data_IF_881076129829
#
_entry.id   IF_881076129829
#
_cell.length_a   1.000
_cell.length_b   1.000
_cell.length_c   1.000
_cell.angle_alpha   90.00
_cell.angle_beta   90.00
_cell.angle_gamma   90.00
#
_symmetry.space_group_name_H-M   'P 1'
#
loop_
_entity.id
_entity.type
_entity.pdbx_description
1 polymer ?
#
# COMPACT_ATOMS: atom_id res chain seq x y z
N UNK A 1 -3.59 -19.35 9.04
CA UNK A 1 -2.63 -18.94 9.13
C UNK A 1 -2.46 -17.29 9.29
N UNK A 2 -3.07 -16.30 8.96
CA UNK A 2 -2.70 -14.86 8.25
C UNK A 2 -2.49 -14.23 9.24
N UNK A 3 -3.54 -13.64 9.83
CA UNK A 3 -3.45 -12.21 10.07
C UNK A 3 -2.82 -12.09 11.77
N UNK A 4 -2.57 -13.29 12.55
CA UNK A 4 -2.67 -12.54 14.19
C UNK A 4 -0.48 -12.04 13.79
N UNK A 5 -0.34 -13.28 12.21
CA UNK A 5 1.59 -12.57 12.07
C UNK A 5 1.64 -11.74 11.31
N UNK A 6 0.74 -11.63 10.41
CA UNK A 6 0.55 -9.85 9.46
C UNK A 6 0.75 -8.41 10.99
N UNK A 7 0.02 -8.87 11.58
CA UNK A 7 -0.45 -7.61 12.93
C UNK A 7 0.52 -8.36 13.51
N UNK A 8 1.28 -9.03 13.94
CA UNK A 8 2.94 -8.75 14.78
C UNK A 8 3.66 -8.23 14.10
N UNK A 9 3.91 -8.84 12.80
CA UNK A 9 5.16 -8.53 12.09
C UNK A 9 5.01 -6.38 11.48
N UNK A 10 3.81 -5.97 11.70
CA UNK A 10 3.90 -4.42 11.40
C UNK A 10 4.19 -3.76 12.51
N UNK A 11 3.48 -4.28 13.46
CA UNK A 11 3.97 -3.70 14.70
C UNK A 11 5.47 -3.79 15.10
N UNK A 12 6.01 -4.45 14.63
CA UNK A 12 7.43 -5.00 15.30
C UNK A 12 8.29 -4.37 13.85
N UNK A 13 7.93 -4.68 12.70
CA UNK A 13 8.78 -3.99 11.83
C UNK A 13 8.60 -1.91 11.74
N UNK A 14 7.97 -1.75 11.97
CA UNK A 14 7.43 -0.05 12.12
C UNK A 14 8.25 0.24 13.29
N UNK A 15 7.94 -0.59 14.37
CA UNK A 15 8.76 0.07 15.66
C UNK A 15 10.30 -0.02 15.55
N UNK A 16 10.80 -1.32 15.00
CA UNK A 16 12.20 -1.27 14.90
C UNK A 16 12.73 0.04 13.76
N UNK A 17 11.86 0.67 12.54
CA UNK A 17 12.42 1.38 11.96
C UNK A 17 12.31 2.66 13.11
N UNK A 18 11.79 2.84 13.71
CA UNK A 18 11.44 4.13 14.63
C UNK A 18 12.94 3.76 15.38
N UNK A 19 13.09 2.72 16.02
CA UNK A 19 14.59 2.74 16.69
C UNK A 19 15.70 3.06 15.85
N UNK A 20 16.07 2.54 14.26
CA UNK A 20 17.22 2.96 13.81
C UNK A 20 16.93 4.33 13.08
N UNK A 21 15.91 5.00 13.31
CA UNK A 21 15.90 6.67 12.66
C UNK A 21 16.79 7.16 13.91
N UNK A 22 18.26 7.96 13.00
CA UNK A 22 19.41 8.39 13.80
C UNK A 22 19.24 9.02 15.53
N UNK A 23 19.97 9.13 16.56
CA UNK A 23 19.58 9.85 17.42
C UNK A 23 19.21 11.33 17.55
N UNK A 24 18.12 11.87 16.93
CA UNK A 24 17.72 13.09 16.99
C UNK A 24 17.23 13.53 17.68
N UNK A 25 17.24 14.12 18.60
CA UNK A 25 16.12 14.65 20.01
C UNK A 25 15.22 14.57 19.80
N UNK A 26 14.98 15.16 18.63
CA UNK A 26 13.30 15.93 18.65
C UNK A 26 12.42 14.21 18.17
N UNK A 27 13.08 12.82 18.53
CA UNK A 27 12.39 11.45 18.29
C UNK A 27 12.28 10.98 19.33
N UNK A 28 13.29 11.16 20.81
CA UNK A 28 12.95 10.72 21.76
C UNK A 28 12.04 9.68 22.15
N UNK A 29 10.80 11.14 22.54
CA UNK A 29 9.54 10.38 22.84
C UNK A 29 8.82 9.43 21.86
N UNK A 30 9.26 9.37 20.61
CA UNK A 30 8.44 8.05 19.56
C UNK A 30 9.35 7.33 19.84
N UNK A 31 10.71 7.34 19.82
CA UNK A 31 11.64 5.99 20.25
C UNK A 31 11.09 5.18 21.43
N UNK A 32 11.10 6.06 22.44
CA UNK A 32 10.20 5.13 23.70
C UNK A 32 9.22 4.26 23.57
N UNK A 33 7.96 4.89 22.84
CA UNK A 33 6.83 4.16 22.41
C UNK A 33 6.94 3.12 21.38
N UNK A 34 7.77 3.22 20.50
CA UNK A 34 8.29 2.05 19.59
C UNK A 34 9.27 0.89 20.62
N UNK A 35 9.91 1.24 21.75
CA UNK A 35 10.60 0.31 22.45
C UNK A 35 9.55 -0.64 23.06
N UNK A 36 8.20 0.35 23.47
CA UNK A 36 6.90 -0.11 24.42
C UNK A 36 6.56 -1.20 23.41
N UNK A 37 6.53 -1.03 22.16
CA UNK A 37 6.05 -1.81 21.22
C UNK A 37 6.76 -3.28 20.90
N UNK A 38 7.66 -3.14 20.39
CA UNK A 38 8.66 -4.18 20.52
C UNK A 38 8.38 -5.33 21.90
N UNK A 39 9.04 -4.68 22.99
CA UNK A 39 8.54 -5.36 24.41
C UNK A 39 6.66 -5.86 24.39
N UNK A 40 6.19 -5.13 24.05
CA UNK A 40 4.81 -5.70 24.17
C UNK A 40 5.00 -6.95 23.16
N UNK A 41 5.22 -6.74 21.81
CA UNK A 41 5.00 -7.86 20.91
C UNK A 41 5.83 -9.13 21.28
N UNK A 42 7.22 -8.89 21.48
CA UNK A 42 7.99 -9.88 21.98
C UNK A 42 6.80 -10.63 23.07
N UNK A 43 6.76 -9.85 24.25
CA UNK A 43 5.89 -10.93 26.05
C UNK A 43 5.12 -11.27 25.18
N UNK A 44 4.33 -10.87 23.84
CA UNK A 44 2.78 -11.44 23.71
C UNK A 44 3.74 -12.75 23.15
N UNK A 45 4.25 -12.34 21.94
CA UNK A 45 4.86 -14.01 21.53
C UNK A 45 5.54 -14.95 22.20
N UNK A 46 5.94 -14.41 23.16
CA UNK A 46 6.64 -15.56 24.11
C UNK A 46 5.42 -16.11 25.14
N UNK A 47 4.67 -15.37 25.65
CA UNK A 47 3.35 -15.81 26.56
C UNK A 47 2.21 -15.86 25.93
N UNK A 48 1.42 -15.43 24.81
CA UNK A 48 0.30 -15.68 24.28
C UNK A 48 0.52 -15.54 22.80
N UNK A 49 1.67 -16.76 21.87
CA UNK A 49 1.41 -16.99 20.57
C UNK A 49 0.22 -16.65 19.81
N UNK A 50 -0.91 -17.22 20.24
CA UNK A 50 -2.06 -17.59 19.27
C UNK A 50 -2.55 -16.13 19.00
N UNK A 51 -2.45 -15.29 20.07
CA UNK A 51 -2.96 -13.47 20.05
C UNK A 51 -2.08 -12.71 19.84
N UNK A 52 -0.49 -12.72 20.33
CA UNK A 52 0.36 -11.86 19.75
C UNK A 52 0.03 -10.48 19.00
N UNK A 53 0.04 -11.24 17.91
CA UNK A 53 -0.26 -10.13 16.95
C UNK A 53 -1.71 -9.27 17.36
N UNK A 54 -2.38 -9.81 17.47
CA UNK A 54 -3.28 -8.53 18.13
C UNK A 54 -3.14 -7.66 19.35
N UNK A 55 -2.89 -8.68 20.17
CA UNK A 55 -2.25 -7.47 21.11
C UNK A 55 -0.91 -6.52 20.89
N UNK A 56 -0.03 -6.91 20.17
CA UNK A 56 0.98 -5.87 19.21
C UNK A 56 0.23 -4.88 18.45
N UNK A 57 -0.87 -4.93 17.78
CA UNK A 57 -1.55 -3.95 17.05
C UNK A 57 -2.02 -2.78 17.63
N UNK A 58 -2.72 -3.34 19.32
CA UNK A 58 -3.23 -2.59 20.10
C UNK A 58 -2.31 -1.61 20.52
N UNK A 59 -0.99 -2.05 21.06
CA UNK A 59 -0.62 -1.23 21.47
C UNK A 59 0.72 -0.25 20.72
N UNK A 60 0.43 -0.74 19.56
CA UNK A 60 1.10 -0.31 18.10
C UNK A 60 -0.06 0.94 17.83
N UNK A 61 -1.03 0.61 17.72
CA UNK A 61 -1.61 1.53 17.41
C UNK A 61 -2.23 2.33 18.34
N UNK A 62 -2.61 2.26 19.20
CA UNK A 62 -2.62 2.92 20.75
C UNK A 62 -1.03 4.44 21.08
N UNK A 63 0.18 3.88 20.72
CA UNK A 63 0.96 4.30 21.46
C UNK A 63 1.94 5.06 19.70
N UNK A 64 1.91 4.58 18.53
CA UNK A 64 2.21 5.39 17.34
C UNK A 64 1.69 5.63 16.52
N UNK A 65 0.07 4.77 16.10
CA UNK A 65 -0.56 5.35 14.81
C UNK A 65 -1.43 6.32 15.38
N UNK A 66 -2.43 6.44 16.06
CA UNK A 66 -3.16 7.37 17.11
C UNK A 66 -2.32 8.47 17.66
N UNK A 67 -1.50 8.48 18.05
CA UNK A 67 -0.50 9.70 18.43
C UNK A 67 -0.16 10.79 17.33
N UNK A 68 0.65 9.62 16.30
CA UNK A 68 1.16 10.32 15.16
C UNK A 68 0.06 10.77 14.31
N UNK A 69 -1.34 10.51 14.09
CA UNK A 69 -2.35 10.73 13.02
C UNK A 69 -3.17 12.05 13.90
N UNK A 70 -3.38 12.32 15.58
CA UNK A 70 -3.55 13.29 16.31
C UNK A 70 -2.53 14.53 16.13
N UNK A 71 -1.10 14.36 16.07
CA UNK A 71 -0.07 15.46 16.32
C UNK A 71 -0.08 16.06 14.46
N UNK A 72 -0.28 15.43 14.05
CA UNK A 72 -0.25 15.74 12.32
C UNK A 72 -1.28 16.30 12.39
N UNK A 73 -2.65 16.66 12.85
CA UNK A 73 -3.89 17.10 12.81
C UNK A 73 -3.56 18.91 13.71
N UNK A 74 -2.39 18.94 14.55
CA UNK A 74 -2.02 19.66 15.05
C UNK A 74 -1.07 20.69 14.34
N UNK A 75 -0.45 20.28 13.57
CA UNK A 75 0.69 20.77 12.95
C UNK A 75 0.41 21.36 11.60
N UNK A 76 -1.49 21.35 11.21
CA UNK A 76 -1.51 21.66 9.42
C UNK A 76 -2.36 23.06 9.96
N UNK A 77 -1.52 23.79 10.47
CA UNK A 77 -1.74 25.36 10.25
C UNK A 77 0.04 26.39 9.94
N UNK A 78 0.19 26.35 8.61
CA UNK A 78 0.98 27.52 8.05
C UNK A 78 0.43 28.17 7.19
N UNK A 79 -0.46 27.93 6.91
CA UNK A 79 -1.36 28.17 5.47
C UNK A 79 -3.17 28.21 5.66
N UNK A 80 -3.85 29.18 6.12
CA UNK A 80 -5.25 29.30 6.24
C UNK A 80 -5.81 29.30 4.56
N UNK A 81 -5.83 28.07 4.29
CA UNK A 81 -7.00 27.68 2.97
C UNK A 81 -7.75 26.46 3.28
N UNK A 82 -9.09 26.73 3.95
CA UNK A 82 -9.80 25.87 3.80
C UNK A 82 -9.72 24.69 3.36
N UNK A 83 -10.11 23.85 4.38
CA UNK A 83 -10.99 22.06 3.96
C UNK A 83 -9.49 20.91 4.06
N UNK A 84 -10.63 19.98 4.33
CA UNK A 84 -10.01 18.55 3.94
C UNK A 84 -10.04 18.73 2.46
N UNK A 85 -9.15 18.79 1.63
CA UNK A 85 -9.44 19.24 0.15
C UNK A 85 -9.12 17.28 0.17
N UNK A 86 -10.30 16.88 -0.06
CA UNK A 86 -10.90 15.68 -0.52
C UNK A 86 -9.99 15.40 -1.97
N UNK A 87 -9.09 14.34 -1.75
CA UNK A 87 -8.61 14.30 -3.54
C UNK A 87 -9.57 13.48 -3.55
N UNK A 88 -9.95 13.78 -5.30
CA UNK A 88 -11.57 13.01 -5.60
C UNK A 88 -11.41 11.70 -6.34
N UNK A 89 -9.74 11.35 -6.86
CA UNK A 89 -10.00 10.14 -7.43
C UNK A 89 -9.16 8.92 -6.66
N UNK A 90 -8.79 9.75 -5.46
CA UNK A 90 -8.58 8.74 -4.17
C UNK A 90 -10.05 8.60 -3.92
N UNK A 91 -10.38 9.33 -3.30
CA UNK A 91 -12.01 9.07 -2.80
C UNK A 91 -12.63 7.99 -3.80
N UNK A 92 -13.02 8.26 -4.78
CA UNK A 92 -13.39 7.53 -5.72
C UNK A 92 -13.23 6.22 -6.07
N UNK A 93 -11.51 6.09 -5.82
CA UNK A 93 -10.92 4.80 -6.17
C UNK A 93 -11.45 3.91 -4.66
N UNK A 94 -11.25 4.41 -3.64
CA UNK A 94 -11.94 3.85 -2.39
C UNK A 94 -13.24 3.40 -2.29
N UNK A 95 -14.35 4.40 -2.63
CA UNK A 95 -15.52 4.02 -2.96
C UNK A 95 -15.49 2.55 -4.00
N UNK A 96 -15.11 2.93 -4.95
CA UNK A 96 -14.92 1.72 -6.40
C UNK A 96 -14.36 0.08 -5.01
N UNK A 97 -13.51 0.14 -4.66
CA UNK A 97 -12.84 -0.75 -4.06
C UNK A 97 -13.61 -1.20 -2.52
N UNK A 98 -14.63 -0.12 -2.07
CA UNK A 98 -15.59 -1.01 -1.41
C UNK A 98 -16.88 -1.24 -1.84
N UNK A 99 -17.39 -0.90 -2.77
CA UNK A 99 -18.62 -1.37 -3.26
C UNK A 99 -18.13 -2.64 -4.05
N UNK A 100 -17.12 -2.97 -5.06
CA UNK A 100 -16.94 -4.35 -5.14
C UNK A 100 -16.44 -5.00 -4.32
N UNK A 101 -16.23 -5.14 -3.04
CA UNK A 101 -16.20 -5.47 -1.86
C UNK A 101 -17.22 -6.01 -1.48
N UNK A 102 -18.01 -5.18 -1.50
CA UNK A 102 -19.97 -5.73 -1.45
C UNK A 102 -20.40 -6.70 -1.96
N UNK A 103 -19.99 -6.34 -3.02
CA UNK A 103 -20.33 -7.28 -4.04
C UNK A 103 -19.75 -8.64 -4.42
N UNK A 104 -18.49 -8.58 -3.79
CA UNK A 104 -18.19 -9.92 -3.30
C UNK A 104 -18.42 -10.67 -2.33
N UNK A 105 -19.06 -9.77 -1.26
CA UNK A 105 -19.77 -10.57 -0.11
C UNK A 105 -21.22 -11.12 -0.48
N UNK A 106 -21.87 -10.38 -1.27
CA UNK A 106 -23.04 -10.54 -1.53
C UNK A 106 -23.29 -11.56 -2.54
N UNK A 107 -22.33 -11.92 -3.82
CA UNK A 107 -21.76 -12.96 -4.44
C UNK A 107 -21.25 -14.14 -3.84
N UNK A 108 -21.19 -14.30 -2.45
CA UNK A 108 -20.86 -15.98 -2.09
C UNK A 108 -19.73 -15.90 -0.88
N UNK A 109 -19.13 -14.44 -1.02
CA UNK A 109 -18.47 -14.43 -0.27
C UNK A 109 -16.90 -13.78 -0.35
N UNK A 110 -16.19 -12.81 0.33
CA UNK A 110 -14.90 -11.94 -0.25
C UNK A 110 -13.48 -12.91 0.06
N UNK A 111 -13.95 -14.51 0.43
CA UNK A 111 -12.75 -15.52 1.18
C UNK A 111 -12.59 -16.74 0.04
N UNK A 112 -14.83 -16.67 -0.99
CA UNK A 112 -14.59 -18.10 -1.46
C UNK A 112 -14.00 -17.66 -3.02
N UNK A 113 -13.10 -18.73 -2.85
CA UNK A 113 -12.33 -18.88 -4.57
C UNK A 113 -13.55 -18.91 -5.67
N UNK A 114 -14.48 -19.91 -5.60
CA UNK A 114 -15.46 -20.04 -6.83
C UNK A 114 -15.93 -18.55 -6.82
N UNK A 115 -16.36 -17.43 -5.76
CA UNK A 115 -17.02 -15.97 -6.08
C UNK A 115 -15.46 -15.40 -6.75
N UNK A 116 -14.36 -15.55 -5.91
CA UNK A 116 -13.25 -14.28 -7.22
C UNK A 116 -12.73 -14.51 -8.24
N UNK A 117 -12.95 -16.01 -8.69
CA UNK A 117 -12.74 -16.61 -9.60
C UNK A 117 -13.77 -16.07 -10.79
N UNK A 118 -15.21 -16.34 -10.49
CA UNK A 118 -15.98 -15.87 -11.27
C UNK A 118 -16.28 -14.33 -11.22
N UNK A 119 -15.96 -13.40 -10.08
CA UNK A 119 -15.97 -11.63 -10.50
C UNK A 119 -14.79 -11.46 -10.87
N UNK A 120 -13.44 -12.11 -11.33
CA UNK A 120 -12.68 -11.51 -11.98
C UNK A 120 -11.26 -11.39 -11.54
N UNK A 121 -10.84 -12.39 -10.57
CA UNK A 121 -9.33 -12.57 -9.95
C UNK A 121 -8.48 -12.74 -11.03
N UNK A 122 -7.38 -12.53 -10.80
CA UNK A 122 -6.18 -12.67 -12.10
C UNK A 122 -5.78 -14.19 -11.98
N UNK A 123 -6.62 -14.92 -12.49
CA UNK A 123 -6.35 -15.78 -13.21
C UNK A 123 -5.32 -16.59 -14.01
N UNK A 124 -4.18 -16.21 -13.94
CA UNK A 124 -3.02 -16.50 -15.01
C UNK A 124 -3.41 -17.38 -15.95
N UNK A 125 -3.90 -19.01 -15.98
CA UNK A 125 -4.43 -19.74 -16.82
C UNK A 125 -5.21 -19.49 -17.64
N UNK A 126 -6.13 -18.43 -17.25
CA UNK A 126 -7.33 -18.08 -17.87
C UNK A 126 -6.59 -16.83 -18.87
N UNK A 127 -5.98 -16.14 -18.44
CA UNK A 127 -5.48 -15.39 -19.28
C UNK A 127 -4.86 -15.75 -20.01
N UNK A 128 -3.94 -16.40 -19.88
CA UNK A 128 -2.83 -17.37 -20.85
C UNK A 128 -3.47 -17.95 -21.88
N UNK A 129 -4.10 -18.99 -21.75
CA UNK A 129 -4.70 -20.07 -22.50
C UNK A 129 -6.37 -19.49 -22.73
N UNK A 130 -6.85 -19.16 -22.02
CA UNK A 130 -8.70 -18.51 -22.89
C UNK A 130 -8.85 -16.85 -22.87
N UNK A 131 -7.51 -16.16 -23.26
CA UNK A 131 -7.62 -14.80 -23.56
C UNK A 131 -8.44 -13.95 -22.22
N UNK A 132 -8.61 -14.41 -21.50
CA UNK A 132 -9.85 -13.57 -20.76
C UNK A 132 -8.65 -12.44 -19.91
N UNK A 133 -8.31 -11.00 -20.90
CA UNK A 133 -7.41 -10.09 -20.75
C UNK A 133 -8.31 -9.19 -19.51
N UNK A 134 -9.79 -8.88 -19.42
CA UNK A 134 -10.35 -8.18 -18.65
C UNK A 134 -9.84 -8.73 -17.29
N UNK A 135 -9.29 -9.78 -16.86
CA UNK A 135 -8.91 -10.36 -15.61
C UNK A 135 -7.86 -9.16 -15.09
N UNK A 136 -6.75 -8.40 -16.38
CA UNK A 136 -5.87 -7.99 -15.65
C UNK A 136 -5.97 -6.26 -15.11
N UNK A 137 -7.29 -6.27 -15.27
CA UNK A 137 -8.29 -5.36 -14.71
C UNK A 137 -9.23 -5.20 -13.44
N UNK A 138 -10.19 -6.12 -13.79
CA UNK A 138 -11.19 -6.66 -12.43
C UNK A 138 -10.11 -7.27 -11.57
N UNK A 139 -9.20 -8.10 -11.58
CA UNK A 139 -8.33 -8.08 -10.50
C UNK A 139 -8.23 -7.32 -9.20
N UNK A 140 -7.97 -6.03 -9.57
CA UNK A 140 -7.31 -4.84 -9.00
C UNK A 140 -8.37 -4.30 -7.98
N UNK A 141 -9.66 -4.32 -8.26
CA UNK A 141 -10.76 -3.60 -7.36
C UNK A 141 -11.17 -5.13 -6.21
N UNK A 142 -10.93 -6.51 -6.14
CA UNK A 142 -11.29 -7.82 -6.02
C UNK A 142 -10.40 -7.99 -4.30
N UNK A 143 -10.81 -8.43 -3.48
CA UNK A 143 -9.79 -8.11 -2.04
C UNK A 143 -10.38 -9.63 -1.12
N UNK A 144 -9.43 -10.63 -1.16
CA UNK A 144 -9.81 -11.98 0.00
C UNK A 144 -9.51 -11.25 1.38
N UNK A 145 -10.80 -10.92 1.94
CA UNK A 145 -11.52 -11.18 3.36
C UNK A 145 -11.05 -9.52 3.33
N UNK A 146 -12.02 -8.71 5.11
CA UNK A 146 -11.52 -7.47 5.52
C UNK A 146 -9.98 -6.59 5.69
N UNK A 147 -9.89 -8.13 5.82
CA UNK A 147 -8.46 -7.26 6.29
C UNK A 147 -7.29 -7.00 4.96
N UNK A 148 -7.73 -7.33 4.27
CA UNK A 148 -6.72 -7.03 2.78
C UNK A 148 -7.12 -5.85 2.36
N UNK A 149 -8.60 -5.78 2.20
CA UNK A 149 -9.19 -4.53 1.83
C UNK A 149 -8.61 -3.43 2.51
N UNK A 150 -8.66 -3.34 3.64
CA UNK A 150 -8.89 -2.53 4.83
C UNK A 150 -7.26 -1.36 4.92
N UNK A 151 -6.11 -3.05 4.71
CA UNK A 151 -4.69 -2.03 4.18
C UNK A 151 -4.32 -1.89 3.36
N UNK A 152 -5.29 -2.28 2.11
CA UNK A 152 -5.00 -1.22 0.75
C UNK A 152 -5.70 -0.28 0.87
N UNK A 153 -7.09 -0.02 1.19
CA UNK A 153 -7.21 1.13 1.38
C UNK A 153 -6.49 2.54 1.88
N UNK A 154 -6.46 1.99 3.23
CA UNK A 154 -5.22 2.64 4.58
C UNK A 154 -3.76 3.05 3.75
N UNK A 155 -3.21 2.26 2.99
CA UNK A 155 -2.07 2.44 1.89
C UNK A 155 -2.20 3.71 1.43
N UNK A 156 -3.48 3.69 0.12
CA UNK A 156 -4.10 4.56 -0.82
C UNK A 156 -4.11 5.75 -0.27
N UNK A 157 -5.02 5.81 0.74
CA UNK A 157 -5.56 6.88 1.38
C UNK A 157 -3.91 7.74 2.46
N UNK A 158 -3.20 6.97 2.65
CA UNK A 158 -1.98 7.64 3.73
C UNK A 158 -1.01 8.26 2.05
N UNK A 159 -1.14 7.23 1.41
CA UNK A 159 0.07 7.89 0.23
C UNK A 159 -0.50 8.80 -1.13
N UNK A 160 -1.73 8.37 -1.58
CA UNK A 160 -2.59 8.98 -2.81
C UNK A 160 -2.90 10.53 -2.77
N UNK A 161 -3.48 10.89 -1.56
CA UNK A 161 -3.77 12.31 -1.85
C UNK A 161 -2.30 13.14 -1.90
N UNK A 162 -1.67 12.93 -1.30
CA UNK A 162 -0.37 13.43 -1.81
C UNK A 162 0.26 13.76 -2.95
N UNK A 163 -0.08 12.51 -3.68
CA UNK A 163 0.45 12.43 -5.53
C UNK A 163 -0.30 13.02 -5.91
N UNK A 164 -1.52 12.60 -5.71
CA UNK A 164 -2.74 13.38 -6.56
C UNK A 164 -2.87 15.12 -6.46
N UNK A 165 -2.10 15.57 -5.33
CA UNK A 165 -2.44 17.32 -5.22
C UNK A 165 -1.09 17.01 -5.89
N UNK A 166 0.48 16.80 -5.92
CA UNK A 166 1.45 16.94 -7.07
C UNK A 166 1.38 16.35 -8.12
N UNK A 167 0.61 15.50 -8.81
CA UNK A 167 0.67 15.28 -10.29
C UNK A 167 -0.46 15.82 -10.48
N UNK A 168 -2.17 15.95 -10.15
CA UNK A 168 -2.84 16.53 -10.84
C UNK A 168 -4.50 15.18 -10.64
N UNK A 169 -5.67 14.74 -10.44
CA UNK A 169 -6.29 13.64 -10.65
C UNK A 169 -5.88 12.62 -11.82
N UNK A 170 -5.90 13.40 -13.35
CA UNK A 170 -6.02 12.01 -14.27
C UNK A 170 -4.71 11.75 -14.45
N UNK A 171 -3.48 12.20 -13.89
CA UNK A 171 -2.27 11.18 -14.14
C UNK A 171 -2.25 10.89 -13.03
N UNK A 172 -2.76 10.78 -11.63
CA UNK A 172 -2.92 9.85 -10.48
C UNK A 172 -3.43 8.71 -10.91
N UNK A 173 -4.62 8.89 -11.70
CA UNK A 173 -5.63 7.90 -12.23
C UNK A 173 -5.24 7.11 -13.11
N UNK A 174 -4.40 7.63 -14.02
CA UNK A 174 -3.75 6.65 -15.07
C UNK A 174 -2.51 6.18 -14.48
N UNK A 175 -1.55 6.11 -13.14
CA UNK A 175 -0.17 5.77 -12.69
C UNK A 175 -1.00 5.04 -12.12
N UNK A 176 -1.71 5.00 -11.28
CA UNK A 176 -2.63 3.96 -10.13
C UNK A 176 -3.21 2.73 -11.11
N UNK A 177 -3.85 2.83 -12.09
CA UNK A 177 -4.56 2.06 -12.88
C UNK A 177 -3.75 0.89 -13.68
N UNK A 178 -2.73 2.08 -14.21
CA UNK A 178 -1.65 1.41 -15.16
C UNK A 178 -0.76 0.43 -14.83
N UNK A 179 -0.13 0.78 -13.77
CA UNK A 179 0.47 0.41 -12.57
C UNK A 179 -0.03 -1.19 -11.99
N UNK A 180 -1.57 -1.02 -11.57
CA UNK A 180 -1.75 -2.43 -11.31
C UNK A 180 -1.73 -3.57 -12.62
N UNK A 181 -2.30 -2.69 -13.71
CA UNK A 181 -2.41 -3.70 -14.99
C UNK A 181 -1.04 -4.24 -15.06
N UNK A 182 0.18 -3.21 -15.06
CA UNK A 182 1.58 -3.59 -15.15
C UNK A 182 1.77 -5.17 -13.98
N UNK A 183 1.52 -4.69 -13.06
CA UNK A 183 1.62 -5.59 -12.04
C UNK A 183 0.95 -7.17 -12.72
N UNK A 184 -0.09 -7.14 -13.16
CA UNK A 184 -0.72 -8.13 -13.72
C UNK A 184 -0.40 -8.63 -14.42
N UNK A 185 0.56 -7.70 -15.34
CA UNK A 185 0.94 -8.25 -16.87
C UNK A 185 2.82 -8.96 -16.67
N UNK A 186 3.35 -8.70 -15.13
CA UNK A 186 4.44 -8.91 -14.91
C UNK A 186 4.03 -10.49 -14.20
N UNK A 187 3.09 -10.61 -13.53
CA UNK A 187 2.53 -12.33 -13.19
C UNK A 187 2.19 -13.27 -14.24
N UNK A 188 1.65 -12.70 -14.99
CA UNK A 188 1.03 -13.13 -16.23
C UNK A 188 2.46 -13.64 -17.34
N UNK A 189 3.30 -12.84 -17.34
CA UNK A 189 4.63 -12.91 -18.45
C UNK A 189 5.80 -13.77 -17.68
N UNK A 190 5.52 -13.67 -16.18
CA UNK A 190 6.59 -14.26 -15.09
C UNK A 190 6.10 -16.07 -15.81
N UNK A 191 4.65 -16.17 -15.50
CA UNK A 191 4.01 -17.61 -15.27
C UNK A 191 4.34 -18.04 -17.00
N UNK A 192 4.33 -17.06 -18.17
CA UNK A 192 4.53 -17.93 -19.19
C UNK A 192 5.65 -18.11 -19.59
N UNK A 193 7.19 -17.80 -18.58
CA UNK A 193 8.39 -17.74 -18.94
C UNK A 193 8.21 -19.17 -18.40
N UNK A 194 7.47 -19.68 -17.46
CA UNK A 194 7.80 -20.72 -16.82
C UNK A 194 8.87 -20.25 -15.04
N UNK A 195 8.77 -19.10 -14.96
CA UNK A 195 9.28 -18.29 -13.66
C UNK A 195 8.39 -18.40 -12.27
N UNK A 196 7.02 -18.93 -12.71
CA UNK A 196 6.43 -18.80 -11.55
C UNK A 196 5.24 -19.86 -12.03
N UNK A 197 4.65 -20.73 -10.97
CA UNK A 197 3.49 -21.67 -11.04
C UNK A 197 2.20 -20.73 -11.73
N UNK A 198 1.41 -21.35 -12.55
CA UNK A 198 0.13 -20.75 -12.53
C UNK A 198 -0.59 -19.81 -11.18
N UNK A 199 -0.90 -18.80 -10.72
CA UNK A 199 -1.14 -18.74 -9.73
C UNK A 199 -2.47 -17.73 -10.14
N UNK A 200 -3.44 -17.28 -9.06
CA UNK A 200 -4.39 -16.78 -8.79
C UNK A 200 -4.55 -15.41 -7.51
N UNK A 201 -4.44 -14.16 -8.03
CA UNK A 201 -4.60 -12.93 -7.43
C UNK A 201 -5.57 -12.18 -7.31
N UNK A 202 -5.73 -11.27 -5.99
CA UNK A 202 -6.43 -10.71 -6.25
C UNK A 202 -5.75 -9.42 -5.50
N UNK A 203 -6.07 -8.19 -5.22
CA UNK A 203 -6.31 -6.93 -4.44
C UNK A 203 -5.39 -5.97 -5.43
N UNK A 204 -5.60 -4.30 -4.68
CA UNK A 204 -5.49 -2.95 -5.26
C UNK A 204 -3.94 -2.95 -4.87
N UNK A 205 -2.77 -4.07 -4.48
CA UNK A 205 -1.44 -3.89 -3.61
C UNK A 205 -0.52 -3.35 -4.80
N UNK A 206 -0.72 -4.17 -5.94
CA UNK A 206 0.09 -3.64 -6.98
C UNK A 206 -0.03 -2.12 -8.18
N UNK A 207 -1.39 -1.88 -7.28
CA UNK A 207 -1.75 -0.66 -7.72
C UNK A 207 -1.28 0.55 -6.96
N UNK A 208 -1.19 0.29 -5.72
CA UNK A 208 -0.27 0.89 -4.10
C UNK A 208 0.92 0.66 -4.04
N UNK A 209 1.58 -0.10 -4.86
CA UNK A 209 2.95 -0.66 -5.30
C UNK A 209 3.33 0.49 -5.99
N UNK A 210 2.45 0.44 -7.21
CA UNK A 210 2.45 1.64 -8.35
C UNK A 210 2.60 3.33 -7.54
N UNK A 211 1.82 3.55 -6.92
CA UNK A 211 1.66 4.66 -6.40
C UNK A 211 2.91 4.93 -5.75
N UNK A 212 3.51 4.01 -5.07
CA UNK A 212 5.05 4.16 -4.20
C UNK A 212 6.01 4.27 -5.37
N UNK A 213 6.25 3.42 -6.50
CA UNK A 213 6.76 3.32 -7.64
C UNK A 213 7.06 5.25 -8.00
N UNK A 214 5.60 5.60 -8.44
CA UNK A 214 5.35 6.84 -9.18
C UNK A 214 5.92 7.66 -8.00
N UNK A 215 5.84 7.96 -6.94
CA UNK A 215 6.54 8.48 -5.93
C UNK A 215 7.89 8.84 -6.14
N UNK A 216 8.65 7.31 -6.29
CA UNK A 216 10.04 7.48 -6.45
C UNK A 216 10.50 7.79 -7.82
N UNK A 217 9.84 7.78 -8.99
CA UNK A 217 10.45 8.23 -10.73
C UNK A 217 10.15 10.17 -9.99
N UNK A 218 9.00 10.38 -9.93
CA UNK A 218 8.61 11.87 -9.58
C UNK A 218 9.80 12.62 -9.11
N UNK A 219 9.91 12.11 -7.53
CA UNK A 219 10.81 12.51 -6.97
C UNK A 219 12.24 12.49 -7.01
N UNK A 220 13.37 11.61 -8.02
CA UNK A 220 13.94 11.29 -8.40
C UNK A 220 14.12 12.30 -9.49
N UNK A 221 12.94 12.28 -10.29
CA UNK A 221 13.32 13.96 -11.32
C UNK A 221 13.28 15.26 -10.93
N UNK A 222 12.41 15.27 -9.68
CA UNK A 222 12.38 16.28 -9.21
C UNK A 222 13.19 16.13 -7.74
N UNK A 223 14.55 15.62 -7.89
CA UNK A 223 15.78 15.42 -6.92
C UNK A 223 16.34 16.72 -5.62
N UNK A 224 16.00 17.93 -6.88
CA UNK A 224 16.09 19.43 -5.97
C UNK A 224 15.40 20.07 -5.47
N UNK A 225 13.83 19.54 -5.36
CA UNK A 225 12.93 19.96 -4.70
C UNK A 225 12.75 20.19 -3.22
N UNK A 226 12.72 20.66 -2.07
CA UNK A 226 12.94 20.66 -0.42
C UNK A 226 12.14 19.23 -0.61
N UNK A 227 12.88 18.76 0.55
CA UNK A 227 12.74 17.34 1.34
C UNK A 227 12.37 16.53 -0.18
N UNK A 228 12.67 16.59 -1.07
CA UNK A 228 12.85 14.85 -1.84
C UNK A 228 13.57 14.04 -1.28
N UNK A 229 15.34 14.04 -0.88
CA UNK A 229 16.17 13.32 -0.07
C UNK A 229 15.60 12.50 0.98
N UNK A 230 14.57 13.28 1.45
CA UNK A 230 14.26 12.16 3.10
C UNK A 230 13.00 11.50 2.73
N UNK A 231 12.33 12.28 1.48
CA UNK A 231 11.06 11.40 0.60
C UNK A 231 11.68 10.34 0.24
N UNK A 232 12.54 10.07 -0.69
CA UNK A 232 13.13 9.25 -0.88
C UNK A 232 13.93 7.87 -0.10
N UNK A 233 14.58 8.76 0.90
CA UNK A 233 14.76 7.53 2.30
C UNK A 233 13.61 6.66 2.30
N UNK A 234 12.50 7.84 2.89
CA UNK A 234 11.68 7.29 3.35
C UNK A 234 10.59 5.75 2.55
N UNK A 235 10.48 6.10 1.19
CA UNK A 235 9.93 5.42 -0.07
C UNK A 235 10.86 4.24 0.06
N UNK A 236 12.29 4.14 0.21
CA UNK A 236 12.95 3.02 0.12
C UNK A 236 12.66 2.41 1.27
N UNK A 237 12.40 3.16 2.79
CA UNK A 237 12.23 2.09 4.25
C UNK A 237 10.85 1.73 3.64
N UNK A 238 9.84 1.84 3.02
CA UNK A 238 8.32 1.41 2.55
C UNK A 238 8.38 0.37 1.75
N UNK A 239 10.19 0.41 1.28
CA UNK A 239 9.50 -1.00 -0.09
C UNK A 239 10.37 -1.93 0.42
N UNK A 240 11.60 -1.54 1.35
CA UNK A 240 12.62 -2.33 2.25
C UNK A 240 11.05 -3.79 3.40
N UNK A 241 10.21 -2.46 3.65
CA UNK A 241 9.23 -3.24 4.61
C UNK A 241 8.14 -4.03 3.60
N UNK A 242 7.96 -3.42 2.23
CA UNK A 242 6.92 -4.34 1.41
C UNK A 242 7.75 -5.97 1.27
N UNK A 243 8.94 -5.74 0.84
CA UNK A 243 9.53 -6.81 0.81
C UNK A 243 9.85 -7.94 1.36
N UNK A 244 9.86 -7.48 2.62
CA UNK A 244 10.21 -8.57 4.05
C UNK A 244 8.83 -8.43 4.05
N UNK A 245 8.00 -7.90 4.00
CA UNK A 245 6.74 -8.42 4.48
C UNK A 245 6.17 -9.90 3.39
N UNK A 246 6.40 -9.41 2.43
CA UNK A 246 6.15 -10.22 0.86
C UNK A 246 6.71 -11.83 1.12
N UNK A 247 8.12 -11.88 1.72
CA UNK A 247 8.93 -12.88 1.73
C UNK A 247 7.97 -13.78 3.19
N UNK A 248 7.58 -13.43 3.94
CA UNK A 248 7.77 -13.98 5.34
C UNK A 248 5.94 -14.63 5.13
N UNK A 249 4.88 -13.43 4.15
CA UNK A 249 3.45 -14.02 4.07
C UNK A 249 3.21 -14.53 3.03
N UNK A 250 2.76 -16.19 3.35
CA UNK A 250 2.03 -16.50 2.37
C UNK A 250 0.75 -15.64 1.41
N UNK A 251 0.62 -16.53 0.66
CA UNK A 251 -0.16 -15.68 -0.75
C UNK A 251 -0.09 -14.56 -0.89
N UNK A 252 1.28 -13.74 -0.56
CA UNK A 252 1.61 -12.48 -0.51
C UNK A 252 2.58 -12.29 -2.20
N UNK A 253 1.97 -11.80 -2.98
CA UNK A 253 3.18 -11.93 -4.34
C UNK A 253 3.92 -10.67 -4.61
N UNK A 254 5.60 -11.18 -3.97
CA UNK A 254 6.20 -10.10 -4.07
C UNK A 254 6.62 -9.87 -5.75
N UNK A 255 6.49 -10.37 -6.92
CA UNK A 255 6.48 -10.09 -7.83
C UNK A 255 5.50 -9.26 -8.57
N UNK A 256 4.39 -9.37 -8.00
CA UNK A 256 3.61 -8.61 -8.27
C UNK A 256 3.47 -6.89 -7.69
N UNK A 257 4.02 -7.10 -6.67
CA UNK A 257 4.11 -5.59 -5.85
C UNK A 257 5.65 -5.01 -6.83
N UNK A 258 6.92 -6.25 -6.93
CA UNK A 258 7.64 -5.49 -7.78
C UNK A 258 7.02 -5.19 -9.49
N UNK A 259 6.14 -5.29 -10.04
CA UNK A 259 5.83 -5.15 -11.32
C UNK A 259 5.40 -3.84 -11.13
N UNK A 260 4.10 -3.75 -10.71
CA UNK A 260 3.64 -2.44 -10.01
C UNK A 260 4.36 -1.33 -9.33
N UNK A 261 5.52 -1.99 -8.77
CA UNK A 261 6.76 -0.73 -8.27
C UNK A 261 7.66 -0.25 -9.46
N UNK A 262 7.65 -1.20 -10.40
CA UNK A 262 8.85 -0.63 -11.52
C UNK A 262 7.72 0.19 -12.46
N UNK A 263 6.38 -0.11 -12.81
CA UNK A 263 5.97 0.67 -14.00
C UNK A 263 5.12 1.55 -13.18
N UNK A 264 5.15 2.17 -12.31
CA UNK A 264 4.93 3.19 -11.11
C UNK A 264 6.20 4.13 -11.32
N UNK A 265 6.97 3.41 -11.16
CA UNK A 265 8.47 4.11 -11.03
C UNK A 265 8.67 4.82 -12.81
N UNK A 266 8.78 3.82 -13.58
CA UNK A 266 8.61 4.50 -15.18
C UNK A 266 7.68 5.51 -15.43
N UNK A 267 6.38 5.49 -15.23
CA UNK A 267 5.51 6.92 -15.61
C UNK A 267 5.44 8.04 -14.41
N UNK A 268 5.95 7.38 -13.54
CA UNK A 268 7.03 9.03 -12.50
C UNK A 268 7.61 9.62 -13.45
N UNK A 269 8.91 8.85 -13.28
CA UNK A 269 9.83 9.87 -14.11
C UNK A 269 8.86 10.64 -15.81
N UNK A 270 7.73 10.17 -15.96
CA UNK A 270 6.99 11.03 -17.23
C UNK A 270 5.78 11.77 -16.77
N UNK A 271 5.25 11.28 -15.65
CA UNK A 271 4.33 12.70 -15.27
C UNK A 271 5.00 14.04 -14.88
N UNK A 272 3.84 15.02 -15.57
CA UNK A 272 3.98 16.61 -14.50
C UNK A 272 3.78 16.59 -13.57
N UNK A 273 4.72 17.66 -12.89
CA UNK A 273 4.01 18.16 -12.08
C UNK A 273 2.88 19.27 -12.13
N UNK A 274 1.42 19.34 -11.49
CA UNK A 274 0.71 20.17 -11.47
C UNK A 274 1.26 21.69 -11.26
N UNK A 275 1.30 22.32 -12.30
CA UNK A 275 1.08 23.89 -11.72
C UNK A 275 -0.12 24.45 -11.27
N UNK A 276 0.51 25.16 -9.95
CA UNK A 276 -0.19 26.38 -9.27
C UNK A 276 -0.79 26.65 -9.97
N UNK A 277 -2.44 27.43 -9.78
CA UNK A 277 -3.06 28.88 -10.24
C UNK A 277 -1.44 29.76 -9.67
N UNK A 278 -0.85 30.25 -10.79
CA UNK A 278 -0.43 31.77 -10.54
C UNK A 278 -1.38 32.72 -10.32
N UNK A 279 -1.88 32.71 -8.94
CA UNK A 279 -2.49 34.18 -8.80
C UNK A 279 -1.87 35.46 -9.78
N UNK A 280 -2.79 35.21 -10.83
CA UNK A 280 -2.04 36.93 -11.38
C UNK A 280 -2.93 37.99 -11.08
#
# INVERSE_FOLDING_TARGET
MELNHILLFTAVATSALILLQAFQPQTRGRRARAAVVLIASALGWLLARPIAGWLAAIVWCALLVVPAFLRNRARFHPFRQSGITVSPVVLALIIVNVAVFVLELLAGGSTNPVTLHRLGELDTSSVIFRHQYWRLLAALFLHYGPIHIFFNLFALLLLGPALERQIGGFFFAVCYLVSGIGSSIAIVLLTKLRLLEPVQLVGASGCVMGVVGTWTGFLLRHRHAPLARQRLRNIFVIVLLQLAFDLVTPRVSMSAHLGGLLTGFLLGLLVPAKQGKRDR
#
